data_IF_610903910234
#
_entry.id   IF_610903910234
#
_cell.length_a   1.000
_cell.length_b   1.000
_cell.length_c   1.000
_cell.angle_alpha   90.00
_cell.angle_beta   90.00
_cell.angle_gamma   90.00
#
_symmetry.space_group_name_H-M   'P 1'
#
loop_
_entity.id
_entity.type
_entity.pdbx_description
1 polymer ?
#
# COMPACT_ATOMS: atom_id res chain seq x y z
N UNK A 1 5.22 -13.50 -0.41
CA UNK A 1 5.08 -12.13 -0.44
C UNK A 1 3.63 -11.34 -1.42
N UNK A 2 2.71 -10.34 -0.80
CA UNK A 2 1.68 -10.32 -0.81
C UNK A 2 1.48 -9.65 -2.10
N UNK A 3 2.49 -8.59 -2.73
CA UNK A 3 2.47 -8.48 -4.25
C UNK A 3 2.49 -9.31 -5.62
N UNK A 4 3.57 -10.85 -5.31
CA UNK A 4 3.80 -11.88 -5.85
C UNK A 4 2.40 -12.29 -6.25
N UNK A 5 1.63 -12.48 -5.29
CA UNK A 5 0.57 -13.49 -5.18
C UNK A 5 -0.49 -12.46 -6.58
N UNK A 6 -0.66 -11.42 -6.78
CA UNK A 6 -0.93 -10.58 -7.66
C UNK A 6 -0.25 -10.36 -8.73
N UNK A 7 1.13 -10.32 -9.21
CA UNK A 7 2.15 -10.30 -10.17
C UNK A 7 1.37 -11.57 -11.07
N UNK A 8 1.67 -12.68 -10.11
CA UNK A 8 1.28 -14.29 -10.91
C UNK A 8 -0.17 -13.80 -11.44
N UNK A 9 -1.02 -13.66 -10.92
CA UNK A 9 -2.89 -13.81 -11.25
C UNK A 9 -2.51 -12.63 -12.72
N UNK A 10 -2.30 -11.44 -12.68
CA UNK A 10 -2.35 -10.56 -13.85
C UNK A 10 -1.45 -10.85 -14.76
N UNK A 11 -0.17 -11.58 -14.95
CA UNK A 11 0.31 -12.21 -15.89
C UNK A 11 -0.25 -13.64 -16.19
N UNK A 12 -1.00 -14.41 -15.99
CA UNK A 12 -1.89 -15.28 -16.29
C UNK A 12 -2.96 -15.05 -16.98
N UNK A 13 -3.48 -14.02 -16.67
CA UNK A 13 -4.87 -13.27 -17.41
C UNK A 13 -4.37 -12.47 -18.79
N UNK A 14 -3.11 -12.09 -18.74
CA UNK A 14 -2.32 -11.50 -19.58
C UNK A 14 -1.53 -12.43 -21.03
N UNK A 15 -1.16 -13.34 -20.54
CA UNK A 15 -0.75 -14.55 -21.26
C UNK A 15 -2.01 -15.19 -21.71
N UNK A 16 -3.06 -15.40 -21.00
CA UNK A 16 -4.05 -15.91 -21.45
C UNK A 16 -4.78 -15.16 -22.73
N UNK A 17 -4.75 -13.84 -22.99
CA UNK A 17 -5.18 -13.06 -23.51
C UNK A 17 -6.84 -12.71 -23.24
N UNK A 18 -6.86 -13.05 -21.65
CA UNK A 18 -8.26 -12.76 -20.77
C UNK A 18 -9.08 -11.41 -20.46
N UNK A 19 -7.52 -10.26 -21.14
CA UNK A 19 -8.26 -8.86 -21.06
C UNK A 19 -6.76 -8.19 -22.08
N UNK A 20 -7.95 -7.31 -22.87
CA UNK A 20 -7.24 -6.29 -23.31
C UNK A 20 -6.45 -5.33 -22.98
N UNK A 21 -5.00 -5.03 -22.92
CA UNK A 21 -4.68 -3.99 -22.77
C UNK A 21 -4.42 -2.91 -23.41
N UNK A 22 -5.03 -2.83 -24.60
CA UNK A 22 -5.74 -1.18 -25.36
C UNK A 22 -6.51 -1.12 -25.02
N UNK A 23 -7.44 -1.74 -24.62
CA UNK A 23 -9.14 -1.36 -24.15
C UNK A 23 -8.99 -0.70 -22.24
N UNK A 24 -9.31 0.43 -22.81
CA UNK A 24 -9.29 1.17 -21.14
C UNK A 24 -10.48 0.34 -20.48
N UNK A 25 -11.60 0.08 -20.74
CA UNK A 25 -12.72 -0.45 -19.83
C UNK A 25 -11.94 -1.65 -19.30
N UNK A 26 -11.59 -2.80 -20.36
CA UNK A 26 -10.65 -4.03 -19.76
C UNK A 26 -9.93 -3.83 -18.00
N UNK A 27 -8.96 -2.51 -18.57
CA UNK A 27 -8.17 -2.13 -17.73
C UNK A 27 -8.63 -1.36 -16.41
N UNK A 28 -9.78 -0.51 -16.43
CA UNK A 28 -10.35 -0.15 -15.37
C UNK A 28 -11.30 -1.33 -14.76
N UNK A 29 -12.11 -2.46 -15.18
CA UNK A 29 -12.33 -4.14 -14.75
C UNK A 29 -11.29 -4.20 -13.66
N UNK A 30 -10.03 -4.31 -14.19
CA UNK A 30 -8.85 -5.06 -13.47
C UNK A 30 -8.48 -4.41 -12.44
N UNK A 31 -8.39 -3.30 -12.51
CA UNK A 31 -8.34 -2.04 -11.36
C UNK A 31 -8.90 -2.05 -10.59
N UNK A 32 -10.54 -2.29 -10.78
CA UNK A 32 -11.70 -2.55 -10.02
C UNK A 32 -11.47 -3.52 -8.74
N UNK A 33 -11.57 -4.58 -9.44
CA UNK A 33 -11.48 -6.02 -8.95
C UNK A 33 -9.62 -5.84 -8.09
N UNK A 34 -8.96 -5.70 -8.08
CA UNK A 34 -7.42 -6.32 -8.03
C UNK A 34 -6.91 -5.03 -6.98
N UNK A 35 -7.23 -3.65 -6.75
CA UNK A 35 -6.91 -2.14 -6.38
C UNK A 35 -7.74 -2.70 -4.75
N UNK A 36 -8.70 -2.73 -4.46
CA UNK A 36 -9.17 -3.21 -3.43
C UNK A 36 -8.57 -4.20 -2.60
N UNK A 37 -8.69 -5.47 -2.98
CA UNK A 37 -8.21 -6.84 -2.59
C UNK A 37 -6.75 -6.85 -2.34
N UNK A 38 -5.91 -6.06 -3.08
CA UNK A 38 -4.49 -5.84 -3.10
C UNK A 38 -4.27 -5.11 -1.71
N UNK A 39 -5.16 -3.74 -1.60
CA UNK A 39 -5.07 -2.48 -0.52
C UNK A 39 -5.58 -3.86 0.85
N UNK A 40 -6.69 -4.07 1.08
CA UNK A 40 -6.40 -5.30 1.95
C UNK A 40 -6.16 -6.12 2.40
N UNK A 41 -5.55 -7.28 1.62
CA UNK A 41 -4.35 -7.88 2.15
C UNK A 41 -2.92 -6.89 2.54
N UNK A 42 -2.65 -6.17 2.03
CA UNK A 42 -1.59 -5.40 1.90
C UNK A 42 -2.12 -4.91 3.84
N UNK A 43 -2.80 -4.50 4.40
CA UNK A 43 -3.58 -4.16 5.59
C UNK A 43 -3.48 -5.64 6.29
N UNK A 44 -4.15 -6.37 6.12
CA UNK A 44 -3.68 -7.55 6.81
C UNK A 44 -2.42 -8.34 7.26
N UNK A 45 -1.46 -7.89 5.93
CA UNK A 45 -0.09 -8.31 6.04
C UNK A 45 0.41 -7.44 7.15
N UNK A 46 0.41 -5.91 6.72
CA UNK A 46 1.28 -5.24 8.00
C UNK A 46 0.97 -5.05 9.22
N UNK A 47 -0.31 -5.79 9.60
CA UNK A 47 -1.00 -5.35 10.99
C UNK A 47 -0.17 -7.11 11.80
N UNK A 48 -0.09 -8.10 10.71
CA UNK A 48 0.09 -9.61 11.28
C UNK A 48 1.66 -8.86 11.55
N UNK A 49 2.75 -8.50 10.31
CA UNK A 49 4.19 -8.22 10.36
C UNK A 49 4.44 -7.13 11.29
N UNK A 50 3.21 -5.83 11.31
CA UNK A 50 3.97 -4.88 12.98
C UNK A 50 3.63 -6.02 13.88
N UNK A 51 2.69 -6.73 14.20
CA UNK A 51 2.58 -7.24 15.73
C UNK A 51 2.91 -8.60 15.83
N UNK A 52 3.90 -9.00 14.91
CA UNK A 52 4.22 -10.35 15.61
C UNK A 52 5.27 -10.28 16.01
N UNK A 53 5.54 -11.18 17.15
CA UNK A 53 6.77 -11.52 17.83
C UNK A 53 8.32 -11.64 16.61
N UNK A 54 9.58 -11.08 17.29
CA UNK A 54 10.38 -11.28 16.63
C UNK A 54 11.56 -12.24 17.71
N UNK A 55 12.06 -13.26 16.89
CA UNK A 55 12.73 -14.34 17.72
C UNK A 55 14.13 -13.59 18.40
N UNK A 56 14.01 -13.24 17.05
CA UNK A 56 15.67 -12.50 17.18
C UNK A 56 15.79 -11.29 18.29
N UNK A 57 14.88 -10.73 18.73
CA UNK A 57 14.43 -9.11 19.21
C UNK A 57 13.97 -9.36 20.70
N UNK A 58 14.20 -10.47 21.10
CA UNK A 58 13.85 -10.86 22.68
C UNK A 58 11.65 -11.54 22.49
N UNK A 59 11.71 -11.69 21.46
CA UNK A 59 9.89 -12.03 21.01
C UNK A 59 9.58 -10.52 20.87
N UNK A 60 10.37 -9.28 21.29
CA UNK A 60 9.48 -8.23 20.81
C UNK A 60 8.58 -7.96 19.41
N UNK A 61 7.56 -7.27 18.80
CA UNK A 61 6.96 -6.85 17.40
C UNK A 61 7.83 -5.47 17.18
N UNK A 62 7.75 -5.60 15.96
CA UNK A 62 8.45 -4.20 15.07
C UNK A 62 7.88 -2.78 15.73
N UNK A 63 6.41 -3.18 16.31
CA UNK A 63 5.51 -1.88 16.86
C UNK A 63 6.51 -1.44 18.29
N UNK A 64 6.80 -2.25 19.38
CA UNK A 64 6.96 -2.07 20.24
C UNK A 64 8.53 -1.89 20.43
N UNK A 65 9.16 -2.25 19.12
CA UNK A 65 10.40 -1.75 19.00
C UNK A 65 10.58 -0.11 18.08
N UNK A 66 10.02 -0.41 17.85
CA UNK A 66 9.23 1.19 17.46
C UNK A 66 9.51 2.11 18.89
N UNK A 67 8.32 1.73 19.58
CA UNK A 67 8.16 2.63 20.88
C UNK A 67 9.21 2.85 21.55
N UNK A 68 9.76 1.46 21.51
CA UNK A 68 11.13 1.07 22.53
C UNK A 68 12.32 2.11 22.04
N UNK A 69 12.60 2.58 20.59
CA UNK A 69 13.55 3.09 20.17
C UNK A 69 13.52 4.74 20.58
N UNK A 70 12.12 5.30 20.29
CA UNK A 70 11.50 6.39 20.46
C UNK A 70 11.65 7.10 21.54
N UNK A 71 11.45 5.87 23.20
CA UNK A 71 11.84 6.44 24.59
C UNK A 71 13.01 6.66 24.63
N UNK A 72 13.88 5.91 24.00
CA UNK A 72 15.55 6.39 24.21
C UNK A 72 16.16 7.21 23.32
N UNK A 73 15.89 7.07 22.39
CA UNK A 73 16.30 8.52 20.86
C UNK A 73 14.37 9.21 20.77
N UNK A 74 14.44 10.35 21.45
CA UNK A 74 13.35 11.10 20.58
C UNK A 74 13.85 12.00 19.44
N UNK A 75 13.28 11.81 18.40
CA UNK A 75 13.59 12.61 17.55
C UNK A 75 12.47 13.49 17.30
N UNK A 76 12.54 14.75 16.80
CA UNK A 76 11.72 15.79 16.55
C UNK A 76 11.22 15.07 15.59
N UNK A 77 9.49 15.56 15.66
CA UNK A 77 8.82 14.96 14.71
C UNK A 77 9.09 15.91 13.32
N UNK A 78 9.18 15.23 12.31
CA UNK A 78 9.72 16.09 11.06
C UNK A 78 8.11 16.92 10.74
N UNK A 79 8.93 18.05 10.27
CA UNK A 79 7.61 19.35 9.94
C UNK A 79 7.11 18.94 8.78
N UNK A 80 5.80 18.30 8.76
CA UNK A 80 4.87 17.76 7.58
C UNK A 80 4.58 18.84 7.03
N UNK A 81 4.58 19.83 6.87
CA UNK A 81 4.47 21.08 6.17
C UNK A 81 5.40 21.47 4.95
N UNK A 82 7.15 20.85 5.36
CA UNK A 82 7.84 21.14 4.50
C UNK A 82 7.98 20.17 3.59
N UNK A 83 7.24 18.82 3.56
CA UNK A 83 7.55 17.63 2.65
C UNK A 83 5.97 17.81 1.36
N UNK A 84 5.14 18.35 1.85
CA UNK A 84 4.37 18.40 0.81
C UNK A 84 4.65 19.52 -0.19
N UNK A 85 5.26 20.59 0.10
CA UNK A 85 5.71 21.17 -0.62
C UNK A 85 7.03 20.83 -1.52
N UNK A 86 7.82 19.84 -1.25
CA UNK A 86 8.98 18.82 -2.11
C UNK A 86 8.20 18.03 -2.97
N UNK A 87 6.91 17.33 -2.90
CA UNK A 87 6.17 16.77 -3.76
C UNK A 87 5.06 17.78 -5.07
N UNK A 88 5.52 19.14 -5.16
CA UNK A 88 4.62 19.78 -5.43
C UNK A 88 5.93 20.43 -6.61
N UNK A 89 7.14 20.85 -6.11
CA UNK A 89 8.05 21.09 -7.35
C UNK A 89 8.44 20.64 -8.45
N UNK A 90 8.51 18.97 -8.59
CA UNK A 90 8.47 17.93 -9.27
C UNK A 90 7.55 17.73 -10.39
N UNK A 91 6.12 18.64 -10.36
CA UNK A 91 5.58 18.51 -11.20
C UNK A 91 5.13 19.60 -12.35
N UNK A 92 5.82 20.92 -11.89
CA UNK A 92 6.09 21.39 -13.25
C UNK A 92 6.78 21.61 -14.36
N UNK A 93 6.44 20.22 -15.16
CA UNK A 93 7.23 20.16 -16.83
C UNK A 93 5.89 19.09 -17.51
N UNK A 94 4.90 18.21 -17.08
CA UNK A 94 3.98 17.42 -17.31
C UNK A 94 3.14 18.38 -18.35
N UNK A 95 3.05 18.22 -19.42
CA UNK A 95 1.78 18.07 -20.73
C UNK A 95 0.73 17.94 -20.55
N UNK A 96 -0.67 18.63 -20.74
CA UNK A 96 -1.81 19.12 -20.42
C UNK A 96 -2.70 17.74 -20.68
N UNK A 97 -2.08 16.66 -21.15
CA UNK A 97 -3.03 15.44 -21.52
C UNK A 97 -3.26 14.23 -20.45
N UNK A 98 -2.58 14.47 -19.73
CA UNK A 98 -3.07 12.88 -18.67
C UNK A 98 -3.91 13.15 -17.57
N UNK A 99 -5.03 12.66 -17.24
CA UNK A 99 -5.96 12.76 -16.17
C UNK A 99 -5.20 12.25 -14.86
N UNK A 100 -4.50 12.61 -13.91
CA UNK A 100 -3.88 12.61 -12.92
C UNK A 100 -5.18 12.14 -11.80
N UNK A 101 -4.34 10.41 -11.16
CA UNK A 101 -5.48 9.53 -10.77
C UNK A 101 -5.51 10.13 -9.24
N UNK A 102 -6.49 10.60 -7.98
CA UNK A 102 -6.95 10.94 -7.18
C UNK A 102 -6.45 9.80 -5.96
N UNK A 103 -5.49 9.67 -5.41
CA UNK A 103 -5.14 9.11 -4.22
C UNK A 103 -5.99 8.92 -3.02
N UNK A 104 -7.51 8.56 -2.44
CA UNK A 104 -8.10 8.43 -1.52
C UNK A 104 -7.29 7.79 -0.31
N UNK A 105 -7.51 8.51 0.86
CA UNK A 105 -6.84 8.90 2.25
C UNK A 105 -7.56 7.22 2.69
N UNK A 106 -7.02 6.14 3.03
CA UNK A 106 -6.96 4.49 3.59
C UNK A 106 -7.63 4.79 4.66
N UNK A 107 -9.32 4.39 5.13
CA UNK A 107 -9.68 4.45 5.98
C UNK A 107 -9.43 3.05 6.28
N UNK A 108 -8.60 2.85 7.57
CA UNK A 108 -8.64 1.65 8.50
C UNK A 108 -9.86 0.90 8.26
N UNK A 109 -9.56 -0.45 7.51
CA UNK A 109 -11.37 -1.23 8.33
C UNK A 109 -10.59 -2.12 9.24
N UNK A 110 -11.03 -2.33 10.25
CA UNK A 110 -10.00 -3.83 11.14
C UNK A 110 -10.66 -5.11 10.48
N UNK A 111 -9.59 -5.73 10.09
CA UNK A 111 -9.74 -7.17 10.04
C UNK A 111 -10.53 -8.43 10.63
N UNK A 112 -11.23 -8.02 11.71
CA UNK A 112 -12.11 -8.39 12.58
C UNK A 112 -13.37 -9.19 12.56
N UNK A 113 -14.49 -8.39 11.39
CA UNK A 113 -15.57 -8.44 11.78
C UNK A 113 -16.55 -9.22 10.80
N UNK A 114 -15.74 -10.22 10.28
CA UNK A 114 -16.21 -11.05 8.96
C UNK A 114 -15.74 -12.72 9.58
N UNK A 115 -16.35 -12.89 10.94
CA UNK A 115 -16.40 -14.33 11.24
C UNK A 115 -17.61 -14.35 12.04
N UNK A 116 -19.25 -14.33 12.02
CA UNK A 116 -20.13 -14.93 12.06
C UNK A 116 -20.38 -16.39 11.95
#
# INVERSE_FOLDING_TARGET
CVTCKYYNVLHTVEEGQLVDLSDKMHLFCVHDVFIPQLKYDLQCFLHSWNFHPTRSEGNLSPEQLWHLGMLQMPVEEPNVKAVDHHFQDHSLDADPEDGGVVVSEITYINCFQISS
#
